data_IF_565780446090
#
_entry.id   IF_565780446090
#
_cell.length_a   1.000
_cell.length_b   1.000
_cell.length_c   1.000
_cell.angle_alpha   90.00
_cell.angle_beta   90.00
_cell.angle_gamma   90.00
#
_symmetry.space_group_name_H-M   'P 1'
#
loop_
_entity.id
_entity.type
_entity.pdbx_description
1 polymer ?
#
# COMPACT_ATOMS: atom_id res chain seq x y z
N UNK A 1 2.69 -22.47 3.33
CA UNK A 1 1.50 -21.89 4.20
C UNK A 1 1.43 -21.19 2.98
N UNK A 2 0.08 -21.80 2.52
CA UNK A 2 -1.14 -21.48 1.40
C UNK A 2 -1.50 -20.55 1.29
N UNK A 3 -0.93 -19.56 0.16
CA UNK A 3 -1.52 -17.87 0.42
C UNK A 3 -3.12 -18.14 -0.22
N UNK A 4 -3.63 -18.86 -0.31
CA UNK A 4 -5.72 -19.11 -0.43
C UNK A 4 -5.68 -18.08 1.19
N UNK A 5 -5.36 -18.87 1.84
CA UNK A 5 -6.19 -18.88 3.27
C UNK A 5 -5.91 -17.36 4.24
N UNK A 6 -4.66 -16.99 3.48
CA UNK A 6 -4.41 -16.09 4.00
C UNK A 6 -5.18 -14.31 3.77
N UNK A 7 -6.06 -14.16 2.06
CA UNK A 7 -6.18 -13.54 1.78
C UNK A 7 -7.87 -13.17 2.35
N UNK A 8 -8.67 -14.20 2.43
CA UNK A 8 -9.66 -13.97 2.62
C UNK A 8 -9.82 -14.08 4.15
N UNK A 9 -9.28 -14.13 5.53
CA UNK A 9 -8.76 -14.05 6.68
C UNK A 9 -8.67 -12.71 6.79
N UNK A 10 -7.78 -11.59 5.92
CA UNK A 10 -7.00 -10.72 5.63
C UNK A 10 -8.56 -9.66 5.26
N UNK A 11 -8.86 -10.11 4.48
CA UNK A 11 -10.36 -9.44 4.49
C UNK A 11 -11.39 -9.48 5.45
N UNK A 12 -11.46 -10.29 6.29
CA UNK A 12 -12.36 -10.66 7.68
C UNK A 12 -11.61 -9.50 8.79
N UNK A 13 -10.67 -9.99 8.71
CA UNK A 13 -9.48 -8.65 9.71
C UNK A 13 -9.81 -7.23 9.11
N UNK A 14 -10.16 -6.38 8.18
CA UNK A 14 -10.12 -5.65 7.33
C UNK A 14 -11.62 -5.43 7.78
N UNK A 15 -12.79 -5.67 7.63
CA UNK A 15 -13.88 -5.29 7.86
C UNK A 15 -14.37 -5.69 9.47
N UNK A 16 -14.12 -6.62 10.27
CA UNK A 16 -14.15 -6.47 11.53
C UNK A 16 -13.25 -5.83 12.99
N UNK A 17 -11.95 -5.89 12.39
CA UNK A 17 -11.19 -5.42 13.50
C UNK A 17 -11.09 -3.74 12.87
N UNK A 18 -10.61 -3.42 11.68
CA UNK A 18 -10.20 -2.13 11.32
C UNK A 18 -11.47 -1.40 10.80
N UNK A 19 -12.57 -1.92 10.59
CA UNK A 19 -13.57 -1.74 10.52
C UNK A 19 -14.36 -0.81 9.29
N UNK A 20 -13.09 -1.22 8.15
CA UNK A 20 -13.70 -1.27 6.99
C UNK A 20 -15.32 -1.12 6.35
N UNK A 21 -15.65 0.02 5.76
CA UNK A 21 -16.68 0.52 5.26
C UNK A 21 -17.42 -1.20 3.91
N UNK A 22 -17.93 -2.08 3.94
CA UNK A 22 -17.79 -2.65 2.62
C UNK A 22 -18.33 -2.27 1.69
N UNK A 23 -18.80 -1.13 1.15
CA UNK A 23 -19.32 -0.56 0.33
C UNK A 23 -18.19 0.09 -0.82
N UNK A 24 -17.06 0.30 0.26
CA UNK A 24 -15.90 0.69 -0.08
C UNK A 24 -15.05 0.09 -0.60
N UNK A 25 -15.25 -1.64 0.09
CA UNK A 25 -14.34 -2.51 -0.16
C UNK A 25 -14.97 -3.12 -1.36
N UNK A 26 -16.37 -3.41 -1.37
CA UNK A 26 -17.28 -3.38 -2.93
C UNK A 26 -16.35 -3.24 -4.28
N UNK A 27 -16.69 -1.73 -4.02
CA UNK A 27 -15.71 -0.38 -4.71
C UNK A 27 -14.92 -0.98 -5.63
N UNK A 28 -13.90 -1.10 -4.34
CA UNK A 28 -12.10 -1.27 -4.34
C UNK A 28 -11.78 -2.38 -5.10
N UNK A 29 -12.77 -3.86 -4.73
CA UNK A 29 -12.48 -5.03 -5.03
C UNK A 29 -13.10 -5.72 -6.85
N UNK A 30 -14.25 -4.74 -6.94
CA UNK A 30 -15.16 -5.15 -7.81
C UNK A 30 -15.77 -6.33 -7.71
N UNK A 31 -16.28 -6.45 -6.28
CA UNK A 31 -17.38 -7.36 -5.85
C UNK A 31 -18.56 -6.39 -5.57
N UNK A 32 -19.70 -7.37 -5.48
CA UNK A 32 -21.16 -6.93 -5.05
C UNK A 32 -20.69 -7.07 -3.23
N UNK A 33 -21.45 -6.43 -2.67
CA UNK A 33 -21.00 -6.44 -1.37
C UNK A 33 -21.19 -7.51 -0.61
N UNK A 34 -22.52 -8.11 -1.00
CA UNK A 34 -23.26 -9.35 -0.10
C UNK A 34 -21.86 -10.23 -0.53
N UNK A 35 -21.04 -10.03 -2.25
CA UNK A 35 -20.44 -11.38 -2.11
C UNK A 35 -18.37 -11.01 -1.55
N UNK A 36 -18.55 -9.99 -0.99
CA UNK A 36 -17.79 -9.36 -0.24
C UNK A 36 -17.73 -10.18 1.51
N UNK A 37 -18.95 -10.06 1.60
CA UNK A 37 -19.38 -10.29 2.71
C UNK A 37 -18.98 -12.56 2.85
N UNK A 38 -19.39 -12.72 1.92
CA UNK A 38 -19.34 -14.19 1.85
C UNK A 38 -17.66 -15.01 1.51
N UNK A 39 -17.07 -13.53 0.44
CA UNK A 39 -15.68 -13.84 0.78
C UNK A 39 -15.10 -13.85 1.68
N UNK A 40 -15.36 -13.09 2.80
CA UNK A 40 -14.39 -12.78 3.98
C UNK A 40 -14.85 -14.26 5.04
N UNK A 41 -16.02 -14.93 4.80
CA UNK A 41 -16.16 -16.08 5.40
C UNK A 41 -15.48 -17.40 4.87
N UNK A 42 -14.63 -16.67 4.00
CA UNK A 42 -13.92 -17.80 3.29
C UNK A 42 -14.26 -18.87 2.25
N UNK A 43 -15.35 -18.81 2.04
CA UNK A 43 -16.18 -19.11 0.52
C UNK A 43 -15.82 -18.54 -0.99
N UNK A 44 -14.86 -18.75 -1.74
CA UNK A 44 -14.62 -18.33 -2.92
C UNK A 44 -15.47 -19.04 -4.29
N UNK A 45 -16.29 -20.06 -3.52
CA UNK A 45 -16.90 -20.72 -4.66
C UNK A 45 -17.90 -20.11 -5.72
N UNK A 46 -18.18 -18.78 -5.39
CA UNK A 46 -19.05 -18.15 -6.65
C UNK A 46 -17.74 -17.24 -7.43
N UNK A 47 -16.65 -17.32 -7.05
CA UNK A 47 -15.39 -16.45 -8.20
C UNK A 47 -15.47 -17.57 -9.25
N UNK A 48 -14.95 -16.86 -10.32
CA UNK A 48 -14.23 -17.50 -11.56
C UNK A 48 -13.56 -18.60 -11.24
N UNK A 49 -13.59 -19.42 -11.99
CA UNK A 49 -11.97 -20.24 -12.17
C UNK A 49 -10.85 -19.72 -12.92
N UNK A 50 -11.00 -18.92 -13.42
CA UNK A 50 -9.40 -17.93 -14.12
C UNK A 50 -8.71 -17.75 -12.71
N UNK A 51 -7.44 -18.11 -12.71
CA UNK A 51 -6.83 -17.92 -12.03
C UNK A 51 -5.61 -16.50 -12.15
N UNK A 52 -5.89 -15.96 -12.74
CA UNK A 52 -5.42 -14.55 -13.18
C UNK A 52 -6.10 -13.74 -12.18
N UNK A 53 -7.74 -13.82 -12.79
CA UNK A 53 -8.73 -13.04 -11.88
C UNK A 53 -8.50 -13.24 -10.27
N UNK A 54 -8.64 -14.64 -9.91
CA UNK A 54 -8.38 -14.27 -8.39
C UNK A 54 -7.39 -14.29 -7.74
N UNK A 55 -5.87 -14.21 -8.23
CA UNK A 55 -4.51 -13.63 -8.06
C UNK A 55 -4.57 -12.14 -7.77
N UNK A 56 -5.14 -11.29 -8.91
CA UNK A 56 -5.63 -10.02 -8.72
C UNK A 56 -6.02 -9.47 -7.53
N UNK A 57 -7.52 -10.30 -7.42
CA UNK A 57 -8.54 -10.33 -6.19
C UNK A 57 -7.64 -10.42 -5.42
N UNK A 58 -7.10 -11.02 -4.61
CA UNK A 58 -6.54 -11.55 -3.57
C UNK A 58 -4.95 -10.87 -3.18
N UNK A 59 -4.14 -10.53 -4.08
CA UNK A 59 -3.68 -9.60 -4.02
C UNK A 59 -3.79 -7.98 -3.76
N UNK A 60 -5.17 -7.48 -4.30
CA UNK A 60 -5.41 -6.15 -3.66
C UNK A 60 -5.73 -6.92 -2.22
N UNK A 61 -6.79 -7.29 -1.80
CA UNK A 61 -6.93 -7.52 -0.41
C UNK A 61 -5.31 -7.42 0.43
N UNK A 62 -4.87 -8.68 -0.18
CA UNK A 62 -3.37 -8.27 0.97
C UNK A 62 -2.58 -7.20 0.56
N UNK A 63 -2.49 -6.28 -0.52
CA UNK A 63 -1.78 -5.19 -0.42
C UNK A 63 -2.74 -4.39 0.38
N UNK A 64 -3.86 -3.95 0.39
CA UNK A 64 -4.77 -3.47 0.99
C UNK A 64 -4.37 -3.67 2.83
N UNK A 65 -4.75 -4.72 3.10
CA UNK A 65 -4.31 -5.48 4.81
C UNK A 65 -2.55 -4.54 5.01
N UNK A 66 -1.84 -4.93 4.05
CA UNK A 66 -0.51 -4.76 4.55
C UNK A 66 -0.61 -3.14 4.74
N UNK A 67 -1.25 -2.32 4.24
CA UNK A 67 -1.41 -0.85 4.51
C UNK A 67 -1.39 -0.77 6.20
N UNK A 68 -2.30 -1.47 7.14
CA UNK A 68 -1.99 -1.64 8.11
C UNK A 68 -1.03 -1.92 9.08
N UNK A 69 -0.66 -3.12 8.52
CA UNK A 69 0.59 -4.58 9.45
C UNK A 69 1.85 -4.03 8.91
N UNK A 70 2.45 -3.61 7.90
CA UNK A 70 3.89 -3.39 7.33
C UNK A 70 4.42 -2.15 7.93
N UNK A 71 5.70 -2.98 8.70
CA UNK A 71 6.47 -1.58 8.90
C UNK A 71 6.40 -0.14 8.36
N UNK A 72 6.22 1.09 9.33
CA UNK A 72 6.13 2.45 8.83
C UNK A 72 7.07 2.74 7.82
N UNK A 73 8.40 2.40 8.54
CA UNK A 73 9.93 2.81 7.86
C UNK A 73 9.71 2.15 6.37
N UNK A 74 9.72 0.88 6.45
CA UNK A 74 9.83 0.29 5.52
C UNK A 74 8.80 0.97 4.34
N UNK A 75 7.47 1.41 4.75
CA UNK A 75 6.73 1.83 4.03
C UNK A 75 6.65 3.11 3.28
N UNK A 76 7.73 3.90 4.10
CA UNK A 76 8.23 5.07 3.69
C UNK A 76 9.45 5.28 2.70
N UNK A 77 10.02 3.94 2.69
CA UNK A 77 11.11 3.71 2.38
C UNK A 77 10.86 2.97 1.12
N UNK A 78 9.89 2.42 0.94
CA UNK A 78 9.51 1.76 -0.70
C UNK A 78 8.92 2.95 -1.14
N UNK A 79 8.05 4.01 -0.59
CA UNK A 79 8.00 5.38 -1.77
C UNK A 79 8.68 6.00 -2.33
N UNK A 80 9.44 6.12 -1.02
CA UNK A 80 10.86 7.54 -1.60
C UNK A 80 11.35 6.13 -2.59
N UNK A 81 11.79 5.35 -2.91
CA UNK A 81 12.37 4.53 -3.84
C UNK A 81 11.83 4.31 -4.88
N UNK A 82 10.34 4.22 -5.36
CA UNK A 82 9.48 4.36 -5.98
C UNK A 82 9.88 5.74 -6.95
N UNK A 83 9.55 7.38 -5.93
CA UNK A 83 9.87 8.71 -6.67
C UNK A 83 11.04 8.29 -6.89
N UNK A 84 11.85 7.99 -6.26
CA UNK A 84 13.57 8.18 -6.76
C UNK A 84 13.49 7.21 -8.42
N UNK A 85 13.39 6.12 -7.93
CA UNK A 85 14.37 4.98 -9.32
C UNK A 85 13.16 4.70 -10.46
N UNK A 86 11.74 4.93 -9.96
CA UNK A 86 10.52 5.26 -11.29
C UNK A 86 10.67 6.01 -11.61
N UNK A 87 10.00 7.55 -10.54
CA UNK A 87 9.64 8.84 -11.45
C UNK A 87 10.89 9.96 -11.68
N UNK A 88 12.15 9.06 -11.77
CA UNK A 88 13.21 9.59 -11.39
C UNK A 88 13.73 11.14 -10.46
N UNK A 89 12.76 11.46 -9.78
CA UNK A 89 13.27 12.45 -8.72
C UNK A 89 14.11 12.14 -7.84
N UNK A 90 15.10 13.39 -8.15
CA UNK A 90 16.68 13.69 -6.77
C UNK A 90 15.87 13.23 -5.69
N UNK A 91 17.03 12.95 -4.39
CA UNK A 91 16.93 12.83 -3.21
C UNK A 91 16.69 14.25 -2.53
N UNK A 92 17.68 15.32 -3.18
CA UNK A 92 17.42 16.95 -2.98
C UNK A 92 16.38 16.92 -3.30
N UNK A 93 15.63 17.26 -4.37
CA UNK A 93 13.96 17.90 -4.73
C UNK A 93 12.99 17.43 -3.37
N UNK A 94 13.00 15.97 -3.57
CA UNK A 94 12.65 15.46 -2.63
C UNK A 94 12.72 16.22 -1.20
N UNK A 95 13.93 16.14 -0.67
CA UNK A 95 14.33 16.75 0.60
C UNK A 95 14.11 18.36 0.42
N UNK A 96 14.25 18.94 -0.33
CA UNK A 96 13.41 20.11 -0.79
C UNK A 96 12.06 20.34 -0.46
N UNK A 97 11.25 19.82 -0.92
CA UNK A 97 9.67 19.86 -0.47
C UNK A 97 9.41 19.36 0.08
N UNK A 98 9.95 19.01 1.19
CA UNK A 98 9.71 18.27 2.47
C UNK A 98 10.17 18.90 3.19
N UNK A 99 11.15 19.88 2.96
CA UNK A 99 11.49 21.10 4.03
C UNK A 99 12.79 19.99 5.10
N UNK A 100 13.08 19.28 4.27
CA UNK A 100 14.09 18.66 5.06
C UNK A 100 15.79 18.18 4.96
N UNK A 101 16.59 18.24 5.23
CA UNK A 101 17.93 17.90 4.83
C UNK A 101 18.16 16.70 4.11
N UNK A 102 18.75 16.79 2.81
CA UNK A 102 19.34 15.81 1.97
C UNK A 102 19.84 14.63 2.72
N UNK A 103 20.50 14.62 3.83
CA UNK A 103 20.95 13.61 4.74
C UNK A 103 20.00 13.13 5.29
N UNK A 104 19.12 13.59 5.57
CA UNK A 104 17.59 12.64 6.10
C UNK A 104 17.20 11.90 5.49
N UNK A 105 16.82 11.50 3.76
CA UNK A 105 16.59 11.20 2.70
C UNK A 105 17.21 10.09 2.83
N UNK A 106 18.78 10.45 2.89
CA UNK A 106 19.44 9.25 2.80
C UNK A 106 19.90 8.33 3.86
N UNK A 107 19.82 8.88 4.69
CA UNK A 107 19.63 8.09 6.12
C UNK A 107 18.48 6.72 6.09
N UNK A 108 17.02 7.48 5.86
CA UNK A 108 16.19 6.83 5.42
C UNK A 108 16.21 5.86 4.55
N UNK A 109 16.96 5.71 3.49
CA UNK A 109 17.07 4.66 1.82
C UNK A 109 18.23 4.32 2.59
N UNK A 110 18.90 4.15 3.85
CA UNK A 110 20.48 2.99 4.24
C UNK A 110 19.87 1.91 4.38
N UNK A 111 21.08 0.91 4.32
CA UNK A 111 20.31 -0.46 4.70
C UNK A 111 21.14 -1.13 5.80
N UNK A 112 21.74 -0.92 6.83
CA UNK A 112 19.99 -0.84 7.75
C UNK A 112 19.83 0.45 7.66
N UNK A 113 18.27 0.56 8.25
CA UNK A 113 17.70 2.26 7.76
C UNK A 113 18.12 3.11 8.93
N UNK A 114 18.83 4.28 8.98
CA UNK A 114 19.14 5.11 10.24
C UNK A 114 18.43 6.03 10.88
N UNK A 115 18.49 6.03 11.85
CA UNK A 115 17.64 6.46 13.16
C UNK A 115 17.21 8.01 12.42
N UNK A 116 15.97 8.49 12.00
CA UNK A 116 15.75 9.55 11.81
C UNK A 116 14.78 10.43 12.55
N UNK A 117 14.20 11.40 13.31
CA UNK A 117 13.13 12.14 14.31
C UNK A 117 11.95 11.74 13.29
N UNK A 118 11.03 11.75 14.63
CA UNK A 118 9.72 11.29 13.89
C UNK A 118 8.94 12.86 13.10
N UNK A 119 9.24 14.57 13.46
CA UNK A 119 9.17 15.43 12.91
C UNK A 119 9.39 15.05 11.60
N UNK A 120 10.64 15.03 10.97
CA UNK A 120 11.38 14.42 9.82
C UNK A 120 10.67 13.53 9.06
N UNK A 121 10.16 12.26 9.63
CA UNK A 121 9.59 11.40 9.00
C UNK A 121 8.45 11.87 8.66
N UNK A 122 7.67 12.76 9.35
CA UNK A 122 6.14 12.93 8.90
C UNK A 122 6.37 14.16 7.97
N UNK A 123 7.32 15.13 8.15
CA UNK A 123 7.61 15.73 6.83
C UNK A 123 7.63 15.24 5.25
N UNK A 124 8.37 13.88 5.50
CA UNK A 124 8.65 13.50 4.29
C UNK A 124 7.57 12.54 3.77
N UNK A 125 6.97 11.80 4.69
CA UNK A 125 5.34 10.87 4.12
C UNK A 125 4.62 11.99 4.13
N UNK A 126 4.56 13.45 4.39
CA UNK A 126 3.31 14.33 3.40
C UNK A 126 4.09 14.58 2.35
N UNK A 127 5.26 14.86 1.85
CA UNK A 127 5.71 15.04 0.58
C UNK A 127 5.49 14.40 -0.33
N UNK A 128 5.99 12.56 0.10
CA UNK A 128 6.10 11.56 -0.49
C UNK A 128 4.63 10.85 -0.74
N UNK A 129 3.87 11.18 -0.34
CA UNK A 129 2.00 10.81 -0.35
C UNK A 129 1.69 11.64 -1.65
N UNK A 130 2.04 12.93 -1.36
CA UNK A 130 1.28 14.21 -2.16
C UNK A 130 2.14 13.70 -3.53
N UNK A 131 3.39 13.64 -3.49
CA UNK A 131 4.19 13.17 -4.85
C UNK A 131 3.91 11.82 -5.18
N UNK A 132 3.76 10.96 -4.32
CA UNK A 132 3.40 9.57 -5.43
C UNK A 132 1.75 9.90 -5.64
N UNK A 133 0.80 10.28 -5.16
CA UNK A 133 -0.62 10.87 -5.76
C UNK A 133 -0.56 11.44 -7.30
N UNK A 134 0.07 12.67 -7.37
CA UNK A 134 -0.14 13.45 -8.59
C UNK A 134 0.83 12.79 -9.33
N UNK A 135 2.33 12.21 -9.19
CA UNK A 135 2.79 11.45 -10.43
C UNK A 135 2.46 10.15 -10.72
N UNK A 136 1.11 9.76 -10.28
CA UNK A 136 0.34 8.51 -11.03
C UNK A 136 0.08 9.09 -12.61
N UNK A 137 -0.26 10.30 -12.54
CA UNK A 137 -0.71 10.57 -13.86
C UNK A 137 0.44 10.25 -15.24
N UNK A 138 1.49 10.17 -14.15
CA UNK A 138 2.84 9.55 -15.15
C UNK A 138 2.81 8.23 -15.51
N UNK A 139 1.79 7.42 -15.22
CA UNK A 139 1.98 5.53 -14.86
C UNK A 139 1.09 5.20 -16.15
N UNK A 140 1.42 4.15 -16.42
CA UNK A 140 0.65 3.63 -18.15
C UNK A 140 -0.77 3.59 -16.95
N UNK A 141 -1.73 3.67 -17.69
CA UNK A 141 -3.41 2.73 -17.21
C UNK A 141 -2.91 1.40 -17.07
N UNK A 142 -3.42 0.62 -16.21
CA UNK A 142 -3.55 -0.41 -15.83
C UNK A 142 -4.83 -1.32 -16.35
#
# INVERSE_FOLDING_TARGET
MDEKDNATEQLKELMEAYGFNVDTLSKYLGLPADKVKILSQGDISFLPEDNMYRFRLFNKISFLYLSATEDKDLKLSAFLKVLISYHGLSKKAIAKMAGVDKNDIEKMLSSPPKKVSEEIKYKVAVTVMSLRFFLKDCEPEQ
#
